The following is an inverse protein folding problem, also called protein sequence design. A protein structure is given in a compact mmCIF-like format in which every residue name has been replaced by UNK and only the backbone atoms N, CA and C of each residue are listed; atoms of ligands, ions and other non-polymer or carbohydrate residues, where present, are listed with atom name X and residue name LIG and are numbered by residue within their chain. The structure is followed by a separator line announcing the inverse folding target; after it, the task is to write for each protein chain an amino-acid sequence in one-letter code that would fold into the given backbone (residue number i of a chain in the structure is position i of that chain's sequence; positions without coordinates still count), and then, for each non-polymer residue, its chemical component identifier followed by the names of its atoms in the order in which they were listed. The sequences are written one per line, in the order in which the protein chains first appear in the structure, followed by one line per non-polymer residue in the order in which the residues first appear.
data_IF_489146006283
#
_entry.id   IF_489146006283
#
_cell.length_a   1.000
_cell.length_b   1.000
_cell.length_c   1.000
_cell.angle_alpha   90.00
_cell.angle_beta   90.00
_cell.angle_gamma   90.00
#
_symmetry.space_group_name_H-M   'P 1'
#
loop_
_entity.id
_entity.type
_entity.pdbx_description
1 polymer ?
#
# COMPACT_ATOMS: atom_id res chain seq x y z
N UNK A 1 17.51 3.45 -5.05
CA UNK A 1 17.99 2.78 -3.62
C UNK A 1 16.76 2.75 -3.48
N UNK A 2 15.36 3.90 -3.47
CA UNK A 2 14.36 3.75 -3.20
C UNK A 2 13.69 2.37 -3.69
N UNK A 3 13.44 2.30 -4.65
CA UNK A 3 13.06 1.35 -6.03
C UNK A 3 13.26 0.20 -5.24
N UNK A 4 14.78 -0.42 -5.53
CA UNK A 4 15.50 -1.81 -4.42
C UNK A 4 14.47 -1.62 -3.27
N UNK A 5 14.62 -0.82 -2.51
CA UNK A 5 13.51 -1.24 -1.16
C UNK A 5 12.36 -1.33 -1.02
N UNK A 6 11.52 -0.70 -2.03
CA UNK A 6 9.95 -1.09 -2.94
C UNK A 6 10.14 -2.55 -3.08
N UNK A 7 10.51 -2.66 -3.79
CA UNK A 7 11.18 -4.32 -4.30
C UNK A 7 11.10 -5.09 -3.51
N UNK A 8 12.19 -5.29 -2.81
CA UNK A 8 12.18 -5.93 -1.61
C UNK A 8 11.14 -5.70 -1.06
N UNK A 9 10.41 -4.79 -0.45
CA UNK A 9 9.28 -5.21 0.56
C UNK A 9 8.40 -5.66 0.09
N UNK A 10 8.10 -5.84 -1.59
CA UNK A 10 7.16 -5.99 -1.99
C UNK A 10 7.23 -7.74 -1.95
N UNK A 11 8.57 -7.96 -2.30
CA UNK A 11 8.50 -9.28 -2.56
C UNK A 11 8.48 -10.55 -0.94
N UNK A 12 8.95 -9.29 -0.01
CA UNK A 12 8.95 -10.23 1.46
C UNK A 12 6.80 -9.77 1.72
N UNK A 13 6.50 -9.14 0.90
CA UNK A 13 5.01 -9.39 1.42
C UNK A 13 4.42 -10.24 0.93
N UNK A 14 4.90 -10.64 -0.32
CA UNK A 14 4.23 -12.13 -1.51
C UNK A 14 4.76 -12.78 -0.82
N UNK A 15 6.42 -13.12 -0.43
CA UNK A 15 6.44 -14.69 0.47
C UNK A 15 6.10 -14.62 1.62
N UNK A 16 5.30 -13.80 2.67
CA UNK A 16 4.97 -14.21 3.41
C UNK A 16 3.25 -14.79 3.10
N UNK A 17 3.00 -13.74 2.44
CA UNK A 17 1.04 -14.28 1.67
C UNK A 17 0.84 -15.78 1.53
N UNK A 18 2.13 -15.70 0.19
CA UNK A 18 1.71 -17.24 -0.45
C UNK A 18 1.81 -18.27 0.80
N UNK A 19 2.91 -18.07 1.70
CA UNK A 19 3.44 -18.96 2.89
C UNK A 19 2.25 -19.29 3.81
N UNK A 20 1.53 -18.01 4.23
CA UNK A 20 0.38 -17.90 5.56
C UNK A 20 -0.75 -17.58 4.95
N UNK A 21 -1.01 -17.43 3.59
CA UNK A 21 -2.16 -16.48 3.11
C UNK A 21 -2.94 -15.52 4.60
N UNK A 22 -2.28 -14.84 4.58
CA UNK A 22 -2.30 -13.71 5.80
C UNK A 22 -1.32 -12.81 5.44
N UNK A 23 -1.64 -11.39 5.15
CA UNK A 23 -0.57 -10.35 5.19
C UNK A 23 -0.66 -9.93 6.77
N UNK A 24 0.78 -9.57 7.00
CA UNK A 24 1.33 -9.05 8.49
C UNK A 24 0.87 -7.89 8.61
N UNK A 25 0.06 -7.34 9.68
CA UNK A 25 -0.33 -5.96 9.55
C UNK A 25 0.92 -5.02 10.49
N UNK A 26 2.60 -5.98 10.73
CA UNK A 26 3.52 -5.65 10.95
C UNK A 26 4.32 -5.07 10.13
N UNK A 27 4.03 -5.28 8.21
CA UNK A 27 4.78 -4.93 7.25
C UNK A 27 3.93 -3.73 6.44
N UNK A 28 2.80 -4.25 6.41
CA UNK A 28 1.68 -3.23 5.82
C UNK A 28 1.65 -1.57 6.38
N UNK A 29 1.05 -1.25 7.32
CA UNK A 29 1.22 -0.29 7.87
C UNK A 29 2.44 0.43 7.99
N UNK A 30 3.34 -0.03 9.29
CA UNK A 30 4.98 0.83 8.63
C UNK A 30 5.22 0.97 7.19
N UNK A 31 5.10 0.25 6.25
CA UNK A 31 5.54 0.61 5.08
C UNK A 31 4.94 2.13 4.64
N UNK A 32 3.31 1.50 4.66
CA UNK A 32 2.45 2.58 3.99
C UNK A 32 3.12 4.45 4.84
N UNK A 33 3.15 4.23 5.92
CA UNK A 33 3.64 5.45 6.72
C UNK A 33 5.00 5.99 6.32
N UNK A 34 6.10 5.22 5.87
CA UNK A 34 7.14 5.66 5.05
C UNK A 34 6.98 6.08 3.78
N UNK A 35 5.89 5.62 3.22
CA UNK A 35 6.07 5.74 1.99
C UNK A 35 5.39 7.34 1.80
N UNK A 36 4.72 7.71 2.56
CA UNK A 36 3.81 8.94 2.75
C UNK A 36 4.62 10.08 3.21
N UNK A 37 5.61 9.78 4.09
CA UNK A 37 6.57 10.43 4.71
C UNK A 37 7.41 10.78 3.97
N UNK A 38 7.65 9.80 2.86
CA UNK A 38 8.65 10.00 1.76
C UNK A 38 8.37 10.87 1.24
N UNK A 39 7.28 10.32 0.71
CA UNK A 39 5.99 11.36 -0.66
C UNK A 39 5.91 12.95 -0.05
N UNK A 40 5.44 13.19 1.09
CA UNK A 40 5.77 14.59 1.53
C UNK A 40 7.02 15.58 1.54
N UNK A 41 7.92 14.73 2.33
CA UNK A 41 9.42 15.68 1.94
C UNK A 41 9.97 15.31 0.85
N UNK A 42 9.53 15.05 0.04
CA UNK A 42 9.87 15.02 -1.93
C UNK A 42 9.01 15.53 -2.47
N UNK A 43 7.95 16.73 -1.83
CA UNK A 43 7.10 17.39 -2.60
C UNK A 43 5.98 16.23 -3.24
N UNK A 44 5.60 14.99 -3.15
CA UNK A 44 4.80 14.69 -4.06
C UNK A 44 3.32 14.61 -3.09
N UNK A 45 3.37 15.06 -1.81
CA UNK A 45 2.85 14.70 -0.86
C UNK A 45 1.16 14.40 -1.10
N UNK A 46 0.51 15.52 -2.10
CA UNK A 46 -1.14 15.41 -2.25
C UNK A 46 -1.46 14.54 -3.29
N UNK A 47 -0.03 14.11 -4.88
CA UNK A 47 -0.65 12.99 -5.22
C UNK A 47 -0.53 11.77 -4.79
N UNK A 48 0.31 11.46 -3.60
CA UNK A 48 0.68 10.40 -2.70
C UNK A 48 -0.68 9.91 -2.05
N UNK A 49 -1.24 11.16 -1.24
CA UNK A 49 -2.07 11.25 -0.41
C UNK A 49 -3.61 10.65 -1.44
N UNK A 50 -3.90 11.32 -2.14
CA UNK A 50 -4.78 10.98 -3.30
C UNK A 50 -4.72 9.33 -3.97
N UNK A 51 -3.89 9.24 -4.60
CA UNK A 51 -3.67 7.52 -4.87
C UNK A 51 -4.03 7.39 -3.70
N UNK A 52 -3.05 7.51 -1.95
CA UNK A 52 -3.80 6.32 -1.35
C UNK A 52 -5.15 6.25 -0.67
N UNK A 53 -5.59 7.15 -0.58
CA UNK A 53 -7.55 7.36 -0.49
C UNK A 53 -8.35 6.38 -1.49
N UNK A 54 -8.02 7.21 -2.79
CA UNK A 54 -8.14 6.36 -3.79
C UNK A 54 -8.68 4.80 -3.79
N UNK A 55 -6.86 3.95 -4.03
CA UNK A 55 -7.23 2.42 -3.72
C UNK A 55 -7.24 2.28 -2.50
N UNK A 56 -7.52 2.71 -1.39
CA UNK A 56 -7.99 2.15 -0.11
C UNK A 56 -9.24 2.44 -0.57
N UNK A 57 -10.18 3.16 -0.56
CA UNK A 57 -11.42 3.51 -0.58
C UNK A 57 -12.22 2.44 -1.95
N UNK A 58 -11.59 2.24 -2.56
CA UNK A 58 -11.59 1.18 -3.64
C UNK A 58 -12.17 -0.71 -2.52
N UNK A 59 -10.65 -0.72 -2.18
CA UNK A 59 -10.27 -2.23 -1.24
C UNK A 59 -10.92 -2.05 0.01
N UNK A 60 -11.39 -1.33 0.79
CA UNK A 60 -12.27 -0.87 1.56
C UNK A 60 -14.04 -1.54 1.05
N UNK A 61 -14.28 -0.98 0.09
CA UNK A 61 -15.80 -0.83 -0.28
C UNK A 61 -15.80 -2.42 -1.24
N UNK A 62 -14.54 -3.39 -1.14
CA UNK A 62 -14.85 -4.42 -1.36
C UNK A 62 -14.94 -5.12 -0.39
N UNK A 63 -14.02 -5.11 0.44
CA UNK A 63 -13.67 -5.83 1.59
C UNK A 63 -15.08 -5.55 2.49
N UNK A 64 -15.76 -4.18 2.78
CA UNK A 64 -16.94 -4.17 3.49
C UNK A 64 -18.36 -4.83 2.75
N UNK A 65 -18.28 -5.22 1.29
CA UNK A 65 -19.17 -5.90 0.63
C UNK A 65 -18.92 -7.19 0.42
N UNK A 66 -17.83 -8.09 0.33
CA UNK A 66 -17.79 -9.34 0.33
C UNK A 66 -16.47 -9.48 1.41
N UNK A 67 -16.63 -9.13 2.78
CA UNK A 67 -15.53 -9.79 3.57
C UNK A 67 -14.54 -11.00 3.70
N UNK A 68 -15.23 -11.81 2.70
CA UNK A 68 -14.66 -13.41 2.56
C UNK A 68 -14.21 -13.07 1.35
N UNK A 69 -14.07 -12.04 0.73
CA UNK A 69 -12.94 -12.59 -0.76
C UNK A 69 -11.86 -11.40 -0.52
N UNK A 70 -11.90 -10.52 0.37
CA UNK A 70 -10.50 -9.76 0.50
C UNK A 70 -10.37 -9.47 1.57
N UNK A 71 -9.02 -9.67 2.40
CA UNK A 71 -8.24 -9.42 3.86
C UNK A 71 -8.19 -7.96 3.96
N UNK A 72 -8.39 -7.99 5.33
CA UNK A 72 -7.63 -6.70 6.18
C UNK A 72 -6.76 -6.75 5.71
N UNK A 73 -5.70 -7.15 5.27
CA UNK A 73 -4.52 -6.97 5.05
C UNK A 73 -4.13 -6.44 3.66
N UNK A 74 -5.25 -6.44 3.06
CA UNK A 74 -5.15 -6.04 1.28
C UNK A 74 -5.68 -4.75 1.38
N UNK A 75 -6.40 -4.03 2.20
CA UNK A 75 -7.07 -3.07 2.13
C UNK A 75 -5.83 -2.01 2.99
N UNK A 76 -5.13 -2.84 3.86
CA UNK A 76 -3.75 -1.43 4.10
C UNK A 76 -2.45 -1.45 3.52
N UNK A 77 -2.30 -2.61 2.64
CA UNK A 77 -1.57 -2.65 1.72
C UNK A 77 -2.06 -1.89 0.48
N UNK A 78 -3.09 -1.50 0.23
CA UNK A 78 -3.35 -0.48 -0.82
C UNK A 78 -3.06 1.03 -0.62
N UNK A 79 -2.96 1.68 1.01
CA UNK A 79 -2.73 2.45 0.94
C UNK A 79 -0.79 3.06 0.70
N UNK A 80 -0.44 2.33 0.75
CA UNK A 80 0.88 2.45 0.59
C UNK A 80 1.40 2.19 -0.83
N UNK A 81 0.68 0.97 -1.66
CA UNK A 81 0.82 1.53 -3.26
C UNK A 81 -0.36 2.43 -3.83
N UNK A 82 -1.28 2.71 -3.21
CA UNK A 82 -1.94 3.70 -4.12
C UNK A 82 -1.14 4.89 -3.74
N UNK A 83 -0.32 5.37 -2.45
CA UNK A 83 0.52 6.25 -2.43
C UNK A 83 1.93 6.10 -3.38
N UNK A 84 2.47 5.12 -3.60
CA UNK A 84 3.51 5.15 -4.81
C UNK A 84 2.52 5.76 -5.85
N UNK A 85 1.97 5.19 -6.73
CA UNK A 85 1.09 5.31 -7.39
C UNK A 85 0.40 6.77 -7.98
N UNK A 86 0.50 7.17 -6.81
CA UNK A 86 -0.31 8.69 -7.09
C UNK A 86 0.91 9.58 -6.71
N UNK A 87 2.14 9.66 -6.06
CA UNK A 87 3.24 9.74 -6.29
C UNK A 87 3.70 10.11 -7.35
N UNK A 88 3.65 9.11 -8.53
CA UNK A 88 4.65 9.04 -9.35
C UNK A 88 3.48 8.84 -10.43
N UNK A 89 2.29 9.56 -10.55
CA UNK A 89 1.04 9.47 -11.49
C UNK A 89 1.38 10.41 -12.60
N UNK A 90 0.90 10.37 -13.53
CA UNK A 90 0.91 10.52 -14.93
C UNK A 90 1.84 11.96 -15.48
N UNK A 91 3.11 12.12 -15.40
CA UNK A 91 3.76 12.83 -15.85
C UNK A 91 2.90 13.74 -17.15
#
# INVERSE_FOLDING_TARGET
MAAVAVIMWLIALSAYDIRKRRLPNLLTLPGAVVILAVAVVTGHGPGALLGAVALFGVYASVHLAAPAAMGAGDVKLAIGIGALTGAFGPD
#
